data_IF_634398933263
#
_entry.id   IF_634398933263
#
_cell.length_a   1.000
_cell.length_b   1.000
_cell.length_c   1.000
_cell.angle_alpha   90.00
_cell.angle_beta   90.00
_cell.angle_gamma   90.00
#
_symmetry.space_group_name_H-M   'P 1'
#
loop_
_entity.id
_entity.type
_entity.pdbx_description
1 polymer ?
#
# COMPACT_ATOMS: atom_id res chain seq x y z
N UNK A 1 1.79 4.99 5.31
CA UNK A 1 2.12 4.55 3.94
C UNK A 1 3.23 4.36 2.97
N UNK A 2 3.28 2.59 2.24
CA UNK A 2 4.73 2.53 1.62
C UNK A 2 4.24 1.74 0.11
N UNK A 3 3.98 2.70 -0.45
CA UNK A 3 3.10 2.02 -1.72
C UNK A 3 4.65 1.73 -2.21
N UNK A 4 5.93 1.44 -2.40
CA UNK A 4 6.75 0.85 -3.00
C UNK A 4 7.00 -0.41 -2.33
N UNK A 5 6.67 -0.79 -0.90
CA UNK A 5 6.27 -1.88 -0.06
C UNK A 5 5.21 -2.67 -0.89
N UNK A 6 4.27 -1.73 -1.18
CA UNK A 6 2.83 -2.71 -1.44
C UNK A 6 3.05 -2.99 -2.49
N UNK A 7 3.82 -2.54 -3.95
CA UNK A 7 3.85 -2.60 -5.01
C UNK A 7 5.27 -4.18 -5.26
N UNK A 8 6.16 -3.82 -4.21
CA UNK A 8 7.04 -4.72 -4.35
C UNK A 8 6.13 -6.31 -3.74
N UNK A 9 5.45 -6.58 -2.73
CA UNK A 9 4.98 -7.25 -2.36
C UNK A 9 3.68 -8.18 -3.10
N UNK A 10 2.92 -7.17 -3.56
CA UNK A 10 1.84 -7.62 -4.13
C UNK A 10 2.33 -8.45 -5.78
N UNK A 11 3.03 -7.61 -6.11
CA UNK A 11 4.52 -8.23 -7.15
C UNK A 11 4.69 -9.55 -7.06
N UNK A 12 5.35 -9.80 -5.91
CA UNK A 12 6.31 -11.08 -5.65
C UNK A 12 5.12 -12.13 -5.37
N UNK A 13 3.66 -11.77 -4.65
CA UNK A 13 2.65 -12.86 -4.16
C UNK A 13 1.78 -13.41 -5.55
N UNK A 14 1.42 -12.31 -6.74
CA UNK A 14 0.35 -12.57 -7.57
C UNK A 14 1.60 -12.89 -8.72
N UNK A 15 2.55 -12.76 -8.80
CA UNK A 15 3.57 -12.89 -10.55
C UNK A 15 3.16 -14.49 -11.12
N UNK A 16 3.27 -15.44 -10.25
CA UNK A 16 3.11 -17.09 -10.17
C UNK A 16 2.14 -17.55 -10.32
N UNK A 17 1.52 -18.50 -11.63
CA UNK A 17 2.01 -18.49 -12.57
C UNK A 17 1.16 -17.47 -13.78
N UNK A 18 1.40 -16.38 -13.96
CA UNK A 18 0.40 -15.54 -14.46
C UNK A 18 1.41 -15.11 -15.95
N UNK A 19 0.45 -14.70 -16.68
CA UNK A 19 1.17 -14.06 -18.30
C UNK A 19 1.90 -12.83 -17.68
N UNK A 20 3.00 -12.26 -18.87
CA UNK A 20 3.69 -11.25 -18.30
C UNK A 20 2.85 -9.92 -17.75
N UNK A 21 2.25 -9.73 -19.17
CA UNK A 21 0.92 -8.79 -19.18
C UNK A 21 0.20 -8.37 -17.70
N UNK A 22 -0.09 -9.51 -16.89
CA UNK A 22 -0.52 -9.28 -15.73
C UNK A 22 0.31 -8.07 -14.75
N UNK A 23 1.42 -8.46 -14.62
CA UNK A 23 2.47 -7.07 -14.16
C UNK A 23 1.49 -6.14 -14.02
N UNK A 24 0.66 -5.36 -15.20
CA UNK A 24 0.49 -3.77 -15.03
C UNK A 24 -1.10 -4.16 -14.17
N UNK A 25 -1.83 -5.02 -14.26
CA UNK A 25 -3.13 -4.90 -13.15
C UNK A 25 -2.33 -5.27 -12.29
N UNK A 26 -1.79 -5.98 -11.48
CA UNK A 26 -1.01 -6.39 -10.38
C UNK A 26 -0.50 -4.93 -9.77
N UNK A 27 0.28 -4.08 -10.50
CA UNK A 27 0.91 -2.91 -10.13
C UNK A 27 -0.23 -1.72 -9.99
N UNK A 28 -1.10 -1.67 -10.83
CA UNK A 28 -2.26 -0.74 -10.72
C UNK A 28 -3.09 -0.99 -9.43
N UNK A 29 -3.56 -2.54 -9.24
CA UNK A 29 -4.03 -2.63 -7.96
C UNK A 29 -3.74 -2.44 -6.62
N UNK A 30 -2.09 -2.60 -6.81
CA UNK A 30 -0.97 -1.92 -5.72
C UNK A 30 -1.53 -0.90 -5.33
N UNK A 31 -1.82 0.29 -6.21
CA UNK A 31 -1.60 1.71 -6.52
C UNK A 31 -2.43 2.04 -5.82
N UNK A 32 -3.86 2.11 -6.48
CA UNK A 32 -5.70 1.93 -6.12
C UNK A 32 -5.52 2.85 -4.84
N UNK A 33 -5.08 2.04 -3.70
CA UNK A 33 -5.61 2.06 -2.21
C UNK A 33 -4.56 3.75 -2.06
N UNK A 34 -3.28 3.74 -1.80
CA UNK A 34 -2.77 5.11 -1.75
C UNK A 34 -2.97 6.07 -2.64
N UNK A 35 -3.63 5.88 -3.92
CA UNK A 35 -3.49 7.15 -5.31
C UNK A 35 -4.56 8.46 -4.71
N UNK A 36 -5.35 7.48 -3.64
CA UNK A 36 -6.09 9.16 -3.30
C UNK A 36 -5.53 9.86 -1.90
N UNK A 37 -4.36 9.37 -1.54
CA UNK A 37 -3.34 9.73 -0.69
C UNK A 37 -2.13 10.72 -1.34
N UNK A 38 -2.26 10.49 -2.61
CA UNK A 38 -1.11 11.80 -3.37
C UNK A 38 -1.83 12.63 -3.68
N UNK A 39 -3.10 12.52 -4.11
CA UNK A 39 -4.21 13.17 -4.75
C UNK A 39 -4.35 14.54 -3.79
N UNK A 40 -4.81 13.76 -2.44
CA UNK A 40 -5.10 14.44 -1.01
C UNK A 40 -3.95 15.63 -0.83
N UNK A 41 -2.78 15.22 -0.96
CA UNK A 41 -1.64 15.37 -0.22
C UNK A 41 -0.49 16.61 -1.38
N UNK A 42 -1.13 16.82 -3.31
CA UNK A 42 -0.92 17.62 -3.46
C UNK A 42 -1.96 18.75 -3.88
N UNK A 43 -3.67 18.00 -3.79
CA UNK A 43 -4.35 19.24 -3.74
C UNK A 43 -3.59 20.00 -2.11
N UNK A 44 -3.87 19.48 -0.78
CA UNK A 44 -3.66 19.98 0.36
C UNK A 44 -2.13 21.05 0.31
N UNK A 45 -1.18 20.66 -0.64
CA UNK A 45 -0.03 21.44 -0.89
C UNK A 45 -0.52 23.18 -1.71
N UNK A 46 -1.50 22.42 -2.76
CA UNK A 46 -1.73 23.66 -3.76
C UNK A 46 -2.38 24.47 -2.84
N UNK A 47 -3.37 24.69 -1.58
CA UNK A 47 -4.15 24.69 -0.98
C UNK A 47 -3.49 25.57 0.01
N UNK A 48 -1.69 25.45 -0.22
CA UNK A 48 -1.16 26.12 0.86
C UNK A 48 -1.03 25.70 2.60
N UNK A 49 -1.40 24.39 3.02
CA UNK A 49 -1.74 24.14 3.63
C UNK A 49 -0.30 23.91 4.85
N UNK A 50 -0.08 24.19 5.95
CA UNK A 50 0.99 23.57 7.10
C UNK A 50 1.22 22.37 7.17
N UNK A 51 2.12 21.73 6.93
CA UNK A 51 2.26 20.41 7.06
C UNK A 51 1.64 19.68 7.90
N UNK A 52 1.62 20.45 9.56
CA UNK A 52 0.74 19.94 10.82
C UNK A 52 -0.91 19.96 10.28
N UNK A 53 -1.17 20.86 9.76
CA UNK A 53 -2.55 20.82 10.26
C UNK A 53 -3.28 19.78 8.35
N UNK A 54 -2.28 19.65 7.41
CA UNK A 54 -2.36 18.51 6.75
C UNK A 54 -2.56 17.38 7.42
N UNK A 55 -1.86 17.31 8.20
CA UNK A 55 -1.95 15.41 8.90
C UNK A 55 -2.63 15.48 9.83
N UNK A 56 -2.76 16.51 10.54
CA UNK A 56 -3.91 16.52 11.98
C UNK A 56 -5.28 17.26 11.78
N UNK A 57 -5.77 17.70 10.79
CA UNK A 57 -6.98 18.10 10.75
C UNK A 57 -7.39 17.17 9.20
N UNK A 58 -6.74 18.51 8.16
CA UNK A 58 -7.38 17.97 7.02
C UNK A 58 -7.17 16.29 6.25
N UNK A 59 -6.76 15.67 6.82
CA UNK A 59 -6.61 13.71 7.11
C UNK A 59 -7.79 13.51 7.36
N UNK A 60 -8.17 14.06 8.20
CA UNK A 60 -9.05 13.15 9.23
C UNK A 60 -10.79 13.86 8.39
N UNK A 61 -10.49 15.17 7.80
CA UNK A 61 -11.67 15.70 7.68
C UNK A 61 -13.00 14.48 6.54
N UNK A 62 -14.04 14.45 7.09
CA UNK A 62 -15.49 13.89 6.37
C UNK A 62 -14.66 13.31 4.85
N UNK A 63 -15.20 14.51 4.02
CA UNK A 63 -15.03 14.16 2.40
C UNK A 63 -13.44 14.02 2.18
N UNK A 64 -12.33 13.25 2.48
CA UNK A 64 -11.10 12.49 2.45
C UNK A 64 -11.32 11.86 2.81
N UNK A 65 -11.55 11.53 4.17
CA UNK A 65 -12.19 10.01 4.39
C UNK A 65 -12.86 8.77 3.82
N UNK A 66 -14.03 9.97 3.02
CA UNK A 66 -15.08 9.27 2.46
C UNK A 66 -14.11 8.61 1.07
N UNK A 67 -13.51 9.53 0.26
CA UNK A 67 -12.56 9.22 -0.78
C UNK A 67 -11.47 8.14 -0.56
N UNK A 68 -11.15 8.35 1.32
CA UNK A 68 -10.11 7.14 0.98
C UNK A 68 -10.60 5.79 1.47
N UNK A 69 -11.59 5.60 1.77
CA UNK A 69 -12.43 4.67 2.04
C UNK A 69 -13.09 3.94 1.08
N UNK A 70 -13.24 4.34 -0.72
CA UNK A 70 -13.44 3.83 -1.37
C UNK A 70 -12.35 3.14 -2.38
N UNK A 71 -11.01 3.93 -1.60
CA UNK A 71 -9.66 3.21 -2.39
C UNK A 71 -9.15 2.15 -1.70
N UNK A 72 -9.56 2.27 0.06
CA UNK A 72 -9.50 0.98 0.83
C UNK A 72 -10.64 0.29 0.95
N UNK A 73 -11.74 -0.18 0.27
CA UNK A 73 -12.23 -1.02 0.07
C UNK A 73 -12.13 -2.33 -0.18
N UNK A 74 -11.78 -3.14 0.99
CA UNK A 74 -11.56 -4.25 0.62
C UNK A 74 -13.00 -5.46 0.18
N UNK A 75 -14.46 -5.09 0.29
CA UNK A 75 -15.28 -4.93 -0.42
C UNK A 75 -15.76 -4.94 -2.02
N UNK A 76 -15.06 -4.28 -2.53
CA UNK A 76 -14.48 -3.51 -3.51
C UNK A 76 -13.42 -4.33 -4.29
N UNK A 77 -12.64 -4.50 -3.43
CA UNK A 77 -11.17 -5.57 -4.17
C UNK A 77 -12.09 -6.86 -4.25
N UNK A 78 -12.65 -7.24 -3.44
CA UNK A 78 -13.17 -8.80 -3.81
C UNK A 78 -14.51 -8.53 -4.73
N UNK A 79 -15.57 -7.91 -5.12
CA UNK A 79 -16.08 -7.54 -5.93
C UNK A 79 -15.40 -7.57 -7.93
N UNK A 80 -14.41 -6.86 -7.85
CA UNK A 80 -13.61 -6.96 -8.81
C UNK A 80 -13.09 -8.20 -9.00
N UNK A 81 -12.33 -9.40 -8.22
CA UNK A 81 -12.33 -10.30 -8.23
C UNK A 81 -13.42 -11.13 -8.68
N UNK A 82 -14.29 -11.17 -7.87
CA UNK A 82 -15.87 -12.21 -8.61
C UNK A 82 -16.00 -11.38 -10.27
N UNK A 83 -16.63 -9.84 -10.23
CA UNK A 83 -16.85 -9.87 -11.57
C UNK A 83 -15.52 -10.27 -12.54
N UNK A 84 -14.30 -9.82 -12.41
CA UNK A 84 -13.22 -10.72 -13.36
C UNK A 84 -13.31 -11.87 -13.45
N UNK A 85 -13.11 -12.87 -12.74
CA UNK A 85 -13.93 -14.31 -12.88
C UNK A 85 -14.69 -14.44 -13.76
N UNK A 86 -16.09 -13.90 -13.57
CA UNK A 86 -17.22 -14.31 -13.94
C UNK A 86 -17.35 -13.51 -15.34
N UNK A 87 -16.59 -12.53 -15.62
CA UNK A 87 -17.14 -11.69 -17.05
C UNK A 87 -15.59 -12.02 -17.86
N UNK A 88 -14.73 -13.28 -17.36
CA UNK A 88 -13.52 -13.77 -17.89
C UNK A 88 -12.57 -12.55 -18.37
N UNK A 89 -12.77 -11.27 -17.39
CA UNK A 89 -11.44 -10.24 -17.56
C UNK A 89 -10.89 -10.47 -16.61
N UNK A 90 -9.65 -11.41 -16.64
CA UNK A 90 -9.06 -11.63 -15.55
C UNK A 90 -7.63 -10.63 -15.27
N UNK A 91 -7.75 -9.91 -15.54
CA UNK A 91 -6.77 -8.03 -15.69
C UNK A 91 -7.45 -7.76 -14.52
N UNK A 92 -9.10 -7.35 -14.66
CA UNK A 92 -9.77 -6.84 -13.42
C UNK A 92 -9.94 -7.46 -11.95
N UNK A 93 -9.69 -8.82 -12.13
CA UNK A 93 -9.15 -9.78 -11.49
C UNK A 93 -8.77 -9.70 -10.46
N UNK A 94 -6.96 -9.18 -11.47
CA UNK A 94 -5.80 -9.04 -10.71
C UNK A 94 -5.80 -7.90 -9.64
N UNK A 95 -6.31 -7.26 -11.11
CA UNK A 95 -6.78 -5.64 -10.07
C UNK A 95 -6.93 -5.61 -8.61
N UNK A 96 -8.03 -6.26 -8.42
CA UNK A 96 -8.97 -6.49 -7.36
C UNK A 96 -8.04 -7.32 -6.21
N UNK A 97 -7.78 -8.35 -6.37
CA UNK A 97 -6.86 -9.46 -5.56
C UNK A 97 -5.49 -8.56 -5.32
N UNK A 98 -4.63 -7.86 -5.88
CA UNK A 98 -3.93 -6.51 -5.62
C UNK A 98 -4.27 -5.74 -4.37
N UNK A 99 -5.84 -5.07 -4.63
CA UNK A 99 -6.19 -4.22 -3.34
C UNK A 99 -6.34 -5.03 -1.99
N UNK A 100 -7.06 -6.46 -2.48
CA UNK A 100 -6.95 -6.79 -0.79
C UNK A 100 -5.85 -7.26 -0.36
N UNK A 101 -4.76 -7.76 -1.09
CA UNK A 101 -3.76 -7.81 -1.04
C UNK A 101 -2.28 -6.68 -0.34
N UNK A 102 -3.06 -5.64 -0.98
CA UNK A 102 -2.98 -4.37 -0.30
C UNK A 102 -3.14 -4.24 1.33
N UNK A 103 -4.70 -4.41 1.01
CA UNK A 103 -5.25 -4.04 2.67
C UNK A 103 -4.71 -4.70 3.70
N UNK A 104 -4.46 -6.28 3.48
CA UNK A 104 -4.22 -6.84 3.97
C UNK A 104 -2.93 -6.78 4.72
N UNK A 105 -2.08 -6.57 3.88
CA UNK A 105 -0.51 -5.81 4.24
C UNK A 105 -1.01 -4.72 4.90
N UNK A 106 -1.55 -3.84 5.11
CA UNK A 106 -2.06 -2.58 6.48
C UNK A 106 -3.11 -2.96 7.21
N UNK A 107 -3.97 -3.81 7.45
CA UNK A 107 -4.64 -4.18 8.49
C UNK A 107 -3.97 -4.01 9.69
N UNK A 108 -2.79 -4.59 9.80
CA UNK A 108 -2.00 -5.07 11.15
C UNK A 108 -1.37 -4.20 11.15
N UNK A 109 -1.06 -2.84 10.47
CA UNK A 109 -0.03 -1.86 11.03
C UNK A 109 -0.86 0.06 10.68
N UNK A 110 -2.20 -0.07 11.47
CA UNK A 110 -2.36 1.54 11.01
C UNK A 110 -3.43 1.10 12.78
N UNK A 111 -2.88 2.26 13.94
CA UNK A 111 -3.17 2.45 14.86
C UNK A 111 -4.53 3.33 14.82
N UNK A 112 -3.86 4.87 14.91
CA UNK A 112 -4.54 5.83 14.48
C UNK A 112 -5.18 6.06 13.46
N UNK A 113 -4.90 6.03 12.62
CA UNK A 113 -5.02 6.57 10.81
C UNK A 113 -5.46 5.25 10.31
N UNK A 114 -6.09 4.43 11.11
CA UNK A 114 -6.91 3.23 10.63
C UNK A 114 -7.84 3.43 9.54
N UNK A 115 -8.19 2.59 8.20
CA UNK A 115 -8.85 3.05 7.28
C UNK A 115 -10.38 2.34 7.80
N UNK A 116 -11.53 2.21 6.82
CA UNK A 116 -12.42 1.66 7.14
C UNK A 116 -12.89 0.75 5.39
N UNK A 117 -11.78 -0.54 5.91
CA UNK A 117 -11.67 -1.19 4.97
C UNK A 117 -12.85 -2.23 4.95
N UNK A 118 -14.04 -2.14 5.27
CA UNK A 118 -15.36 -2.68 4.93
C UNK A 118 -16.38 -2.01 4.64
N UNK A 119 -15.76 -0.45 4.29
CA UNK A 119 -16.55 0.46 3.59
C UNK A 119 -17.60 -0.85 2.44
N UNK A 120 -18.02 -0.15 1.25
CA UNK A 120 -19.25 -0.02 2.42
C UNK A 120 -20.28 -0.45 3.09
N UNK A 121 -20.17 -1.78 2.76
CA UNK A 121 -20.52 -2.59 4.14
C UNK A 121 -20.64 -2.02 5.55
N UNK A 122 -19.80 -1.59 5.96
CA UNK A 122 -19.68 -1.40 7.08
C UNK A 122 -18.06 -0.61 7.91
N UNK A 123 -18.45 0.98 8.67
CA UNK A 123 -17.38 1.88 9.20
C UNK A 123 -16.53 1.59 10.09
N UNK A 124 -16.20 -0.15 10.10
CA UNK A 124 -15.71 -0.20 11.17
C UNK A 124 -14.36 -0.65 10.64
N UNK A 125 -13.50 0.26 11.74
CA UNK A 125 -12.08 0.03 11.57
C UNK A 125 -11.09 -0.63 12.56
N UNK A 126 -10.50 -1.29 11.94
CA UNK A 126 -9.85 -2.10 13.03
C UNK A 126 -8.34 -1.41 13.37
N UNK A 127 -8.59 -1.12 14.54
CA UNK A 127 -7.60 -0.41 15.74
C UNK A 127 -6.10 -1.56 15.73
N UNK A 128 -5.43 -1.37 15.06
CA UNK A 128 -3.92 -2.01 14.81
C UNK A 128 -3.60 -2.14 16.51
N UNK A 129 -2.88 -2.98 17.31
CA UNK A 129 -1.57 -2.70 18.04
C UNK A 129 -0.31 -1.77 17.87
N UNK A 130 -0.47 -2.70 16.52
CA UNK A 130 0.63 -2.01 15.37
C UNK A 130 0.81 -0.69 15.26
N UNK A 131 1.65 0.12 14.97
CA UNK A 131 1.31 1.79 13.75
C UNK A 131 2.55 1.01 12.76
N UNK A 132 2.49 2.22 11.64
CA UNK A 132 3.36 2.35 10.55
C UNK A 132 4.70 2.93 11.33
N UNK A 133 4.13 3.96 11.97
CA UNK A 133 4.90 5.11 12.20
C UNK A 133 4.97 5.62 13.91
N UNK A 134 4.43 5.30 14.82
CA UNK A 134 3.89 5.51 15.91
C UNK A 134 4.98 4.63 16.70
N UNK A 135 5.88 5.12 16.95
CA UNK A 135 7.09 4.44 18.26
C UNK A 135 6.14 3.31 19.71
N UNK A 136 5.19 4.56 19.64
CA UNK A 136 4.69 4.22 21.13
C UNK A 136 3.49 2.69 20.99
N UNK A 137 3.44 2.64 19.77
CA UNK A 137 2.69 1.55 19.36
C UNK A 137 3.04 0.41 18.20
N UNK A 138 4.51 0.41 19.13
CA UNK A 138 4.73 -0.70 17.99
C UNK A 138 5.66 -0.66 16.81
N UNK A 139 5.87 1.16 16.30
CA UNK A 139 5.70 1.41 14.88
C UNK A 139 7.41 1.13 14.42
N UNK A 140 8.18 0.88 15.20
CA UNK A 140 9.63 0.44 14.88
C UNK A 140 9.89 -1.56 14.09
N UNK A 141 9.24 -1.59 15.25
CA UNK A 141 8.53 -3.73 14.59
C UNK A 141 7.97 -3.73 13.47
N UNK A 142 7.09 -2.94 12.96
CA UNK A 142 6.09 -2.68 11.99
C UNK A 142 6.93 -2.86 10.78
N UNK A 143 7.95 -1.19 11.18
CA UNK A 143 8.58 -1.00 10.10
C UNK A 143 10.01 -2.31 9.61
N UNK A 144 10.82 -2.79 10.92
CA UNK A 144 11.14 -3.24 10.49
C UNK A 144 11.04 -5.31 9.69
N UNK A 145 9.73 -5.32 10.25
CA UNK A 145 8.89 -6.65 9.42
C UNK A 145 8.94 -6.37 8.07
N UNK A 146 7.97 -5.17 7.89
CA UNK A 146 7.77 -4.73 6.26
C UNK A 146 8.87 -4.75 5.50
N UNK A 147 10.16 -4.14 6.24
CA UNK A 147 11.56 -3.82 5.53
C UNK A 147 11.91 -5.60 5.00
N UNK A 148 12.02 -6.23 5.97
CA UNK A 148 12.43 -7.64 5.89
C UNK A 148 11.13 -8.24 4.74
N UNK A 149 10.66 -8.22 4.79
CA UNK A 149 9.64 -8.86 4.20
C UNK A 149 9.75 -8.50 2.42
N UNK A 150 10.16 -6.81 2.06
CA UNK A 150 10.30 -6.26 0.96
C UNK A 150 11.79 -6.65 0.29
N UNK A 151 12.77 -7.04 1.58
CA UNK A 151 14.02 -7.85 1.14
C UNK A 151 14.01 -8.72 0.52
N UNK A 152 13.02 -9.65 1.09
CA UNK A 152 12.96 -10.87 0.77
C UNK A 152 12.70 -10.58 -1.03
N UNK A 153 11.02 -10.29 -0.84
CA UNK A 153 10.37 -10.12 -2.33
C UNK A 153 11.27 -9.43 -3.17
N UNK A 154 11.97 -8.62 -3.19
CA UNK A 154 13.27 -8.14 -4.12
C UNK A 154 13.95 -9.36 -4.29
N UNK A 155 14.64 -9.39 -3.73
CA UNK A 155 15.74 -10.90 -3.96
C UNK A 155 14.93 -12.33 -4.76
N UNK A 156 13.63 -12.74 -4.07
CA UNK A 156 12.69 -13.55 -4.62
C UNK A 156 12.37 -12.66 -6.61
N UNK A 157 12.11 -11.54 -6.43
CA UNK A 157 11.83 -10.90 -8.08
C UNK A 157 12.98 -10.67 -8.57
N UNK A 158 14.38 -10.15 -8.72
CA UNK A 158 15.24 -9.71 -9.11
C UNK A 158 15.64 -10.80 -10.22
N UNK A 159 15.93 -12.21 -10.02
CA UNK A 159 16.04 -12.97 -11.03
C UNK A 159 15.26 -13.03 -12.45
N UNK A 160 13.92 -12.90 -11.85
CA UNK A 160 12.90 -13.01 -12.43
C UNK A 160 12.01 -12.24 -13.27
N UNK A 161 12.47 -10.65 -13.35
CA UNK A 161 12.42 -10.01 -14.19
C UNK A 161 13.16 -9.79 -15.59
N UNK A 162 12.56 -9.62 -16.53
CA UNK A 162 13.15 -9.87 -17.78
C UNK A 162 14.15 -8.62 -18.27
N UNK A 163 13.85 -7.84 -17.24
CA UNK A 163 14.69 -6.35 -18.36
C UNK A 163 15.98 -5.95 -17.36
N UNK A 164 16.79 -5.85 -17.49
CA UNK A 164 17.70 -4.58 -16.92
C UNK A 164 17.53 -3.51 -16.07
N UNK A 165 16.73 -2.79 -16.75
CA UNK A 165 15.80 -1.71 -16.24
C UNK A 165 15.05 -2.08 -15.30
N UNK A 166 14.16 -2.67 -15.12
CA UNK A 166 13.50 -3.37 -14.14
C UNK A 166 14.02 -3.72 -13.08
N UNK A 167 14.75 -4.87 -13.19
CA UNK A 167 15.96 -5.26 -12.15
C UNK A 167 16.24 -3.91 -11.50
N UNK A 168 17.13 -2.84 -11.79
CA UNK A 168 17.81 -1.63 -11.68
C UNK A 168 16.55 -1.30 -10.61
N UNK A 169 14.96 -0.58 -11.59
CA UNK A 169 14.28 -0.23 -10.38
C UNK A 169 14.16 -0.97 -9.46
N UNK A 170 13.89 -1.94 -9.30
CA UNK A 170 13.40 -2.97 -8.07
C UNK A 170 14.81 -2.50 -7.12
N UNK A 171 15.26 -2.76 -7.43
CA UNK A 171 17.10 -2.65 -6.40
C UNK A 171 16.97 -1.10 -5.77
N UNK A 172 17.21 -0.11 -7.22
CA UNK A 172 16.94 1.33 -6.22
C UNK A 172 15.67 1.66 -4.87
N UNK A 173 14.60 1.16 -5.71
CA UNK A 173 13.86 1.31 -5.06
C UNK A 173 13.82 0.30 -3.12
N UNK A 174 14.25 -0.95 -2.95
CA UNK A 174 14.55 -1.59 -2.16
C UNK A 174 15.94 -0.45 -1.31
N UNK A 175 17.07 -0.22 -2.10
CA UNK A 175 17.93 0.60 -1.55
C UNK A 175 17.39 2.18 -0.70
N UNK A 176 16.51 2.56 -1.77
CA UNK A 176 15.94 3.88 -1.24
C UNK A 176 15.12 3.15 0.13
N UNK A 177 14.00 2.47 -0.03
CA UNK A 177 13.25 1.69 1.77
C UNK A 177 14.29 1.61 2.62
N UNK A 178 15.25 1.08 2.40
CA UNK A 178 16.20 0.70 3.87
C UNK A 178 16.92 1.95 4.00
N UNK A 179 17.02 2.53 3.16
CA UNK A 179 17.51 4.26 3.57
C UNK A 179 16.89 4.82 4.79
N UNK A 180 15.65 4.98 4.28
CA UNK A 180 14.97 5.51 4.69
C UNK A 180 14.64 4.97 5.96
N UNK A 181 14.60 3.63 5.92
CA UNK A 181 13.83 3.00 7.51
C UNK A 181 15.49 3.05 8.52
N UNK A 182 16.63 3.42 7.99
CA UNK A 182 17.76 3.69 8.75
C UNK A 182 17.80 4.60 9.17
N UNK A 183 17.30 5.90 8.37
CA UNK A 183 16.79 7.26 8.93
C UNK A 183 16.06 6.98 10.48
N UNK A 184 14.81 6.47 10.20
CA UNK A 184 13.36 6.32 11.03
C UNK A 184 14.11 5.90 12.30
N UNK A 185 15.07 4.90 12.09
CA UNK A 185 15.03 3.79 13.09
C UNK A 185 16.84 4.54 14.35
N UNK A 186 17.52 5.43 13.52
CA UNK A 186 18.48 6.57 13.90
C UNK A 186 18.14 7.03 15.75
N UNK A 187 18.67 6.07 16.43
CA UNK A 187 19.59 7.01 18.00
C UNK A 187 19.36 8.61 17.25
N UNK A 188 18.30 9.36 18.39
CA UNK A 188 18.23 10.54 18.77
C UNK A 188 19.13 10.50 19.80
N UNK A 189 20.61 10.62 19.12
CA UNK A 189 21.57 11.41 20.56
C UNK A 189 21.42 12.83 21.02
#
# INVERSE_FOLDING_TARGET
MNTPSHLILNLALLRRPVAPVMTWPILIGALIPDAAMFVFYAWARWQGLPESTIWSTAYYSQPWQDIFAVGNSMPLGLLAIALGYYLKRYWLGFVGASMVLHHLADLPLHHDDAHRHFWPLSSVRFISPVSYWDVDHLGRLGATLELVLVLVATVYLLPRLSTRFSQALLAAAAVLLTGAYLLLVRPQG
#
